data_IF_535795926986
#
_entry.id   IF_535795926986
#
_cell.length_a   1.000
_cell.length_b   1.000
_cell.length_c   1.000
_cell.angle_alpha   90.00
_cell.angle_beta   90.00
_cell.angle_gamma   90.00
#
_symmetry.space_group_name_H-M   'P 1'
#
loop_
_entity.id
_entity.type
_entity.pdbx_description
1 polymer ?
#
# COMPACT_ATOMS: atom_id res chain seq x y z
N UNK A 1 -36.06 7.53 12.11
CA UNK A 1 -34.57 8.20 12.05
C UNK A 1 -33.05 7.61 11.48
N UNK A 2 -32.90 8.52 9.92
CA UNK A 2 -31.81 7.81 9.29
C UNK A 2 -30.61 7.90 9.71
N UNK A 3 -29.67 7.07 10.49
CA UNK A 3 -28.63 7.19 10.54
C UNK A 3 -27.33 7.84 9.48
N UNK A 4 -27.35 8.90 10.03
CA UNK A 4 -26.09 10.22 9.46
C UNK A 4 -24.81 9.33 8.53
N UNK A 5 -25.48 9.05 7.43
CA UNK A 5 -24.17 8.33 6.44
C UNK A 5 -22.72 9.52 6.98
N UNK A 6 -21.67 8.65 7.71
CA UNK A 6 -20.09 9.52 7.69
C UNK A 6 -19.52 9.90 6.42
N UNK A 7 -19.80 11.35 6.28
CA UNK A 7 -19.05 11.51 5.15
C UNK A 7 -17.68 10.74 4.69
N UNK A 8 -17.59 10.05 4.11
CA UNK A 8 -16.45 8.97 3.66
C UNK A 8 -15.85 10.21 2.96
N UNK A 9 -14.27 10.67 3.70
CA UNK A 9 -13.54 11.61 2.42
C UNK A 9 -12.93 11.37 1.71
N UNK A 10 -13.38 11.18 0.63
CA UNK A 10 -13.17 10.62 -0.23
C UNK A 10 -11.72 11.35 -1.04
N UNK A 11 -10.50 10.24 -0.46
CA UNK A 11 -9.16 10.89 -1.02
C UNK A 11 -8.79 10.29 -1.94
N UNK A 12 -8.69 10.91 -3.08
CA UNK A 12 -8.37 10.50 -4.65
C UNK A 12 -6.94 8.85 -3.99
N UNK A 13 -7.19 7.88 -4.28
CA UNK A 13 -6.31 6.57 -4.08
C UNK A 13 -5.04 7.00 -4.82
N UNK A 14 -4.87 7.77 -5.68
CA UNK A 14 -3.87 8.10 -6.25
C UNK A 14 -2.79 9.31 -5.42
N UNK A 15 -3.16 10.05 -4.23
CA UNK A 15 -2.58 10.45 -3.36
C UNK A 15 -2.95 10.73 -1.99
N UNK A 16 -3.58 9.45 -1.64
CA UNK A 16 -3.34 8.53 -0.18
C UNK A 16 -2.01 7.56 -0.81
N UNK A 17 -1.53 8.26 0.60
CA UNK A 17 -0.02 7.39 1.25
C UNK A 17 -0.57 6.59 2.68
N UNK A 18 -0.16 5.41 2.14
CA UNK A 18 0.14 4.63 3.58
C UNK A 18 0.41 4.30 4.56
N UNK A 19 1.14 3.74 5.60
CA UNK A 19 1.37 2.97 6.40
C UNK A 19 1.87 1.93 6.14
N UNK A 20 3.18 0.89 6.84
CA UNK A 20 3.08 -0.19 6.21
C UNK A 20 2.12 -1.37 7.37
N UNK A 21 1.60 -1.11 8.23
CA UNK A 21 0.32 -1.37 9.18
C UNK A 21 -0.78 -1.94 8.12
N UNK A 22 -1.08 -0.54 6.69
CA UNK A 22 -2.38 -0.66 6.24
C UNK A 22 -1.88 -1.32 5.16
N UNK A 23 -0.75 -1.30 4.42
CA UNK A 23 0.25 -2.22 3.13
C UNK A 23 -0.30 -3.67 3.84
N UNK A 24 0.14 -3.90 5.08
CA UNK A 24 0.45 -5.61 5.68
C UNK A 24 -1.10 -5.70 5.55
N UNK A 25 -2.13 -5.08 5.85
CA UNK A 25 -3.73 -5.36 6.08
C UNK A 25 -3.82 -5.55 4.65
N UNK A 26 -4.05 -4.74 3.82
CA UNK A 26 -4.16 -4.95 2.33
C UNK A 26 -3.94 -6.04 1.16
N UNK A 27 -2.76 -6.16 1.90
CA UNK A 27 -1.90 -7.10 1.04
C UNK A 27 -1.83 -8.36 1.48
N UNK A 28 -2.11 -8.50 3.11
CA UNK A 28 -2.24 -9.88 3.46
C UNK A 28 -1.23 -10.46 4.00
N UNK A 29 0.17 -9.42 3.50
CA UNK A 29 1.47 -9.97 3.71
C UNK A 29 1.75 -9.35 5.41
N UNK A 30 2.23 -10.22 6.28
CA UNK A 30 3.16 -10.17 7.31
C UNK A 30 4.62 -8.65 6.62
N UNK A 31 5.19 -8.05 7.97
CA UNK A 31 5.93 -7.29 7.62
C UNK A 31 7.80 -7.36 7.28
N UNK A 32 7.88 -8.73 7.43
CA UNK A 32 8.91 -9.32 6.98
C UNK A 32 8.73 -9.85 5.71
N UNK A 33 7.56 -10.50 5.58
CA UNK A 33 7.47 -10.76 4.17
C UNK A 33 7.65 -9.29 2.77
N UNK A 34 6.76 -8.25 3.08
CA UNK A 34 6.66 -7.00 2.52
C UNK A 34 8.62 -6.78 2.46
N UNK A 35 9.31 -6.51 3.66
CA UNK A 35 10.55 -6.71 3.48
C UNK A 35 11.51 -7.23 1.86
N UNK A 36 10.98 -8.31 1.86
CA UNK A 36 11.46 -9.65 1.42
C UNK A 36 10.66 -9.06 -0.06
N UNK A 37 9.74 -8.67 -0.59
CA UNK A 37 9.21 -8.72 -1.51
C UNK A 37 9.66 -6.90 -2.25
N UNK A 38 10.21 -6.35 -1.37
CA UNK A 38 10.87 -4.45 -1.61
C UNK A 38 12.09 -4.92 -2.58
N UNK A 39 12.62 -6.31 -2.40
CA UNK A 39 13.67 -6.94 -2.40
C UNK A 39 14.02 -7.35 -4.35
N UNK A 40 12.92 -8.64 -3.69
CA UNK A 40 13.06 -9.48 -4.67
C UNK A 40 11.94 -9.14 -5.86
N UNK A 41 10.85 -8.26 -5.32
CA UNK A 41 9.59 -8.21 -6.74
C UNK A 41 9.65 -6.61 -6.89
N UNK A 42 10.20 -6.33 -8.52
CA UNK A 42 10.29 -4.59 -9.04
C UNK A 42 8.85 -4.61 -9.04
N UNK A 43 7.96 -5.34 -9.26
CA UNK A 43 6.50 -4.92 -9.36
C UNK A 43 5.55 -4.77 -8.21
N UNK A 44 6.23 -4.94 -6.95
CA UNK A 44 5.74 -4.67 -5.96
C UNK A 44 5.68 -3.01 -5.38
N UNK A 45 4.79 -2.09 -4.87
CA UNK A 45 4.46 -1.08 -5.02
C UNK A 45 6.03 -0.35 -4.02
N UNK A 46 6.40 0.65 -4.71
CA UNK A 46 7.58 1.57 -4.15
C UNK A 46 7.80 2.25 -2.90
N UNK A 47 8.04 2.27 -2.01
CA UNK A 47 8.40 3.20 -0.55
C UNK A 47 8.41 4.56 -1.09
N UNK A 48 7.75 5.31 -0.63
CA UNK A 48 7.61 6.89 -0.86
C UNK A 48 8.40 7.66 0.47
N UNK A 49 9.29 8.09 0.28
CA UNK A 49 9.79 8.74 1.83
C UNK A 49 8.81 10.28 2.17
N UNK A 50 9.01 10.24 3.58
CA UNK A 50 8.01 11.15 4.09
C UNK A 50 8.81 12.26 4.91
N UNK A 51 10.07 12.39 4.81
CA UNK A 51 11.14 13.11 5.46
C UNK A 51 12.10 13.46 4.00
N UNK A 52 12.83 14.64 4.08
CA UNK A 52 13.88 14.56 3.48
C UNK A 52 15.46 14.28 3.89
N UNK A 53 14.88 13.96 5.36
CA UNK A 53 16.07 12.84 6.53
C UNK A 53 16.65 11.58 5.47
N UNK A 54 17.66 11.39 4.83
CA UNK A 54 18.26 9.84 4.65
C UNK A 54 18.50 9.48 5.36
N UNK A 55 18.19 9.75 6.74
CA UNK A 55 18.93 9.10 7.80
C UNK A 55 18.39 7.91 7.92
N UNK A 56 18.92 6.70 8.47
CA UNK A 56 18.59 5.77 9.30
C UNK A 56 16.84 5.44 9.68
N UNK A 57 16.09 4.61 8.98
CA UNK A 57 14.76 4.68 9.50
C UNK A 57 13.87 6.32 9.61
N UNK A 58 13.90 7.04 8.49
CA UNK A 58 13.31 7.99 7.99
C UNK A 58 11.96 7.70 7.81
N UNK A 59 10.43 8.05 7.96
CA UNK A 59 9.42 7.41 7.69
C UNK A 59 9.13 7.37 5.84
N UNK A 60 8.76 6.14 5.79
CA UNK A 60 8.16 5.65 4.29
C UNK A 60 6.93 5.05 4.34
N UNK A 61 6.18 5.49 3.03
CA UNK A 61 4.87 5.46 3.14
C UNK A 61 4.96 4.79 1.83
N UNK A 62 3.66 3.79 1.57
CA UNK A 62 3.22 3.78 0.07
C UNK A 62 2.16 4.37 -0.91
N UNK A 63 1.81 4.17 -2.36
CA UNK A 63 0.65 5.07 -2.50
C UNK A 63 -0.62 3.88 -2.46
N UNK A 64 -1.51 4.31 -2.25
CA UNK A 64 -2.65 3.60 -2.18
C UNK A 64 -3.29 2.80 -3.29
N UNK A 65 -3.56 3.71 -4.59
CA UNK A 65 -3.06 3.20 -5.96
C UNK A 65 -3.09 1.94 -6.53
N UNK A 66 -1.11 2.34 -6.37
CA UNK A 66 -0.31 1.62 -6.68
C UNK A 66 -0.46 -0.04 -5.77
N UNK A 67 -0.48 0.22 -4.60
CA UNK A 67 -1.07 -1.20 -3.95
C UNK A 67 -2.09 -1.94 -4.30
N UNK A 68 -3.49 -1.12 -4.59
CA UNK A 68 -4.37 -1.64 -5.37
C UNK A 68 -3.92 -2.19 -6.73
N UNK A 69 -3.38 -1.44 -7.53
CA UNK A 69 -2.81 -2.25 -9.17
C UNK A 69 -2.10 -3.38 -8.90
N UNK A 70 -1.12 -3.78 -7.81
CA UNK A 70 -0.26 -4.61 -7.62
C UNK A 70 -1.53 -6.08 -6.91
N UNK A 71 -2.39 -5.50 -6.15
CA UNK A 71 -3.71 -6.50 -5.34
C UNK A 71 -4.28 -7.16 -6.85
N UNK A 72 -4.62 -6.45 -7.62
CA UNK A 72 -5.52 -6.81 -8.71
C UNK A 72 -4.89 -7.66 -9.73
N UNK A 73 -3.40 -7.67 -9.89
CA UNK A 73 -2.00 -7.79 -11.11
C UNK A 73 -1.90 -9.69 -9.86
N UNK A 74 -2.10 -9.79 -8.69
CA UNK A 74 -2.44 -10.70 -7.87
C UNK A 74 -2.97 -11.63 -8.04
N UNK A 75 -4.54 -10.96 -8.21
CA UNK A 75 -6.19 -11.78 -8.33
C UNK A 75 -5.78 -12.27 -9.55
N UNK A 76 -5.45 -11.08 -11.08
CA UNK A 76 -5.73 -11.45 -12.30
C UNK A 76 -4.83 -13.25 -12.24
N UNK A 77 -3.59 -12.84 -11.98
CA UNK A 77 -2.31 -13.97 -12.28
C UNK A 77 -2.94 -15.13 -11.51
N UNK A 78 -4.17 -15.21 -10.48
CA UNK A 78 -4.64 -16.50 -9.84
C UNK A 78 -5.45 -17.39 -11.07
N UNK A 79 -6.29 -16.54 -11.91
CA UNK A 79 -7.25 -16.79 -13.16
C UNK A 79 -6.36 -17.12 -14.30
N UNK A 80 -4.87 -17.10 -14.67
CA UNK A 80 -4.36 -17.78 -15.42
C UNK A 80 -3.65 -18.63 -15.22
N UNK A 81 -3.26 -19.03 -13.93
CA UNK A 81 -2.90 -20.52 -13.62
C UNK A 81 -4.08 -21.40 -13.47
#
# INVERSE_FOLDING_TARGET
MQPAAATIHQFDPATVIIRISELSAITGYARPTIYKRLKDDPTFPRPVPLSNSKSRGSPVGWVLAEVYVWVRQRIALRKVA
#
